data_IF_322761479106
#
_entry.id   IF_322761479106
#
_cell.length_a   1.000
_cell.length_b   1.000
_cell.length_c   1.000
_cell.angle_alpha   90.00
_cell.angle_beta   90.00
_cell.angle_gamma   90.00
#
_symmetry.space_group_name_H-M   'P 1'
#
loop_
_entity.id
_entity.type
_entity.pdbx_description
1 polymer ?
#
# COMPACT_ATOMS: atom_id res chain seq x y z
N UNK A 1 -8.23 -31.15 5.06
CA UNK A 1 -7.07 -29.45 5.71
C UNK A 1 -8.49 -28.02 5.35
N UNK A 2 -8.83 -27.50 6.53
CA UNK A 2 -9.69 -25.80 6.49
C UNK A 2 -8.96 -25.46 5.82
N UNK A 3 -9.61 -24.89 4.83
CA UNK A 3 -9.45 -23.19 4.09
C UNK A 3 -10.31 -22.44 4.08
N UNK A 4 -11.21 -22.47 5.51
CA UNK A 4 -12.18 -21.63 5.63
C UNK A 4 -11.47 -20.29 6.15
N UNK A 5 -10.82 -20.53 6.89
CA UNK A 5 -9.69 -19.86 7.57
C UNK A 5 -8.66 -19.24 6.96
N UNK A 6 -9.28 -17.91 6.65
CA UNK A 6 -8.32 -17.49 5.51
C UNK A 6 -7.76 -16.14 6.35
N UNK A 7 -5.95 -16.06 6.65
CA UNK A 7 -6.07 -15.13 7.39
C UNK A 7 -5.94 -14.17 6.50
N UNK A 8 -6.04 -12.73 7.72
CA UNK A 8 -5.97 -11.41 6.90
C UNK A 8 -4.64 -11.04 6.23
N UNK A 9 -4.82 -9.91 5.43
CA UNK A 9 -3.64 -9.55 4.67
C UNK A 9 -3.74 -7.77 4.61
N UNK A 10 -2.56 -7.66 4.89
CA UNK A 10 -2.52 -6.44 4.66
C UNK A 10 -1.95 -5.70 3.69
N UNK A 11 -1.75 -5.29 2.70
CA UNK A 11 -0.53 -4.71 1.60
C UNK A 11 -0.23 -3.59 1.81
N UNK A 12 1.31 -2.86 2.00
CA UNK A 12 2.00 -1.82 1.94
C UNK A 12 2.17 -1.96 0.33
N UNK A 13 1.87 -0.27 0.39
CA UNK A 13 2.68 0.42 -0.96
C UNK A 13 3.13 1.60 -0.26
N UNK A 14 4.44 1.54 -0.71
CA UNK A 14 5.37 2.61 -0.33
C UNK A 14 5.72 3.40 -1.80
N UNK A 15 5.31 4.88 -1.57
CA UNK A 15 4.88 5.40 -3.33
C UNK A 15 5.49 6.85 -3.16
N UNK A 16 6.21 6.63 -4.41
CA UNK A 16 6.81 8.61 -4.70
C UNK A 16 6.44 8.45 -5.90
N UNK A 17 5.68 9.35 -6.79
CA UNK A 17 5.63 9.85 -7.86
C UNK A 17 5.26 8.87 -9.08
N UNK A 18 4.48 7.66 -8.39
CA UNK A 18 4.01 6.97 -9.63
C UNK A 18 2.82 6.67 -9.90
N UNK A 19 2.56 7.92 -10.46
CA UNK A 19 1.05 8.06 -11.11
C UNK A 19 0.76 7.28 -12.25
N UNK A 20 1.86 6.85 -12.98
CA UNK A 20 1.14 5.98 -14.33
C UNK A 20 1.06 4.45 -13.80
N UNK A 21 1.66 4.02 -12.49
CA UNK A 21 1.60 2.39 -12.17
C UNK A 21 0.52 2.39 -10.95
N UNK A 22 0.34 3.32 -10.10
CA UNK A 22 -0.09 2.97 -9.40
C UNK A 22 -1.55 2.74 -8.74
N UNK A 23 -2.38 3.16 -9.77
CA UNK A 23 -3.68 2.38 -10.43
C UNK A 23 -3.45 1.04 -10.35
N UNK A 24 -3.05 0.54 -11.55
CA UNK A 24 -2.55 -0.68 -11.78
C UNK A 24 -2.29 -1.44 -10.69
N UNK A 25 -1.40 -1.26 -9.70
CA UNK A 25 -0.56 -1.73 -8.60
C UNK A 25 -1.95 -2.03 -7.74
N UNK A 26 -2.92 -0.89 -7.07
CA UNK A 26 -4.17 -1.10 -6.80
C UNK A 26 -4.99 -2.10 -7.00
N UNK A 27 -5.30 -1.78 -8.14
CA UNK A 27 -6.18 -3.16 -9.08
C UNK A 27 -6.03 -4.53 -8.75
N UNK A 28 -4.36 -4.70 -8.63
CA UNK A 28 -4.26 -6.11 -8.19
C UNK A 28 -4.04 -6.22 -7.16
N UNK A 29 -4.37 -5.70 -5.92
CA UNK A 29 -3.91 -5.60 -4.29
C UNK A 29 -5.75 -5.94 -3.88
N UNK A 30 -6.58 -5.80 -4.90
CA UNK A 30 -8.15 -5.48 -4.53
C UNK A 30 -7.94 -6.83 -3.76
N UNK A 31 -7.40 -8.06 -3.86
CA UNK A 31 -7.85 -9.26 -3.06
C UNK A 31 -7.62 -9.40 -1.57
N UNK A 32 -6.42 -7.97 -1.04
CA UNK A 32 -6.02 -7.87 0.10
C UNK A 32 -7.40 -7.31 1.38
N UNK A 33 -6.99 -7.75 2.29
CA UNK A 33 -8.23 -7.48 3.11
C UNK A 33 -7.96 -5.83 4.02
N UNK A 34 -6.56 -5.21 3.37
CA UNK A 34 -6.51 -4.01 3.99
C UNK A 34 -5.69 -3.61 3.36
N UNK A 35 -5.67 -2.33 2.43
CA UNK A 35 -4.39 -1.68 1.72
C UNK A 35 -3.64 -0.54 2.22
N UNK A 36 -3.15 -0.19 2.15
CA UNK A 36 -2.65 0.89 2.92
C UNK A 36 -1.44 1.27 2.00
N UNK A 37 -1.05 2.44 1.76
CA UNK A 37 -0.43 3.45 0.74
C UNK A 37 0.23 4.54 1.40
N UNK A 38 1.66 4.60 1.84
CA UNK A 38 2.35 5.36 2.14
C UNK A 38 3.18 5.90 1.01
N UNK A 39 2.92 7.43 1.25
CA UNK A 39 2.56 8.76 0.17
C UNK A 39 3.74 9.16 0.30
N UNK A 40 5.07 9.29 0.01
CA UNK A 40 6.09 9.92 0.31
C UNK A 40 6.09 11.42 -0.49
N UNK A 41 4.73 12.52 -0.59
CA UNK A 41 4.62 13.57 -0.63
C UNK A 41 4.98 14.23 -2.45
N UNK A 42 3.93 12.50 -3.31
CA UNK A 42 4.44 12.81 -4.59
C UNK A 42 3.77 14.13 -5.27
N UNK A 43 4.70 14.43 -5.86
CA UNK A 43 4.47 16.01 -6.84
C UNK A 43 3.89 16.08 -7.66
N UNK A 44 3.29 14.79 -8.11
CA UNK A 44 1.96 14.15 -9.54
C UNK A 44 0.74 13.57 -8.93
N UNK A 45 -0.06 13.40 -9.51
CA UNK A 45 -1.46 12.37 -8.92
C UNK A 45 -1.05 11.38 -8.34
N UNK A 46 -0.29 10.70 -7.69
CA UNK A 46 -0.59 9.28 -7.07
C UNK A 46 -1.00 9.67 -5.94
N UNK A 47 -0.94 10.83 -5.11
CA UNK A 47 -1.77 10.71 -3.84
C UNK A 47 -3.22 10.80 -4.35
N UNK A 48 -3.83 11.44 -5.53
CA UNK A 48 -5.29 11.47 -5.71
C UNK A 48 -5.61 10.41 -6.17
N UNK A 49 -5.30 10.05 -6.81
CA UNK A 49 -5.16 8.40 -7.71
C UNK A 49 -5.46 7.37 -6.79
N UNK A 50 -4.40 7.45 -5.79
CA UNK A 50 -4.34 6.32 -4.65
C UNK A 50 -5.49 6.80 -3.67
N UNK A 51 -6.32 7.88 -3.50
CA UNK A 51 -7.14 8.58 -2.72
C UNK A 51 -8.47 8.52 -3.21
N UNK A 52 -8.96 8.19 -4.36
CA UNK A 52 -9.83 7.70 -5.03
C UNK A 52 -10.41 6.10 -4.86
N UNK A 53 -9.70 5.64 -4.26
CA UNK A 53 -9.95 4.17 -3.97
C UNK A 53 -10.41 4.03 -2.71
N UNK A 54 -11.51 3.34 -2.68
CA UNK A 54 -12.84 3.53 -1.16
C UNK A 54 -12.08 2.74 -0.48
N UNK A 55 -11.22 1.77 -0.39
CA UNK A 55 -10.66 0.37 -0.05
C UNK A 55 -9.62 0.73 0.43
N UNK A 56 -8.57 1.87 0.14
CA UNK A 56 -7.68 2.05 0.17
C UNK A 56 -6.97 3.12 1.41
N UNK A 57 -6.09 2.92 2.51
CA UNK A 57 -5.90 4.34 3.23
C UNK A 57 -4.43 4.72 3.05
N UNK A 58 -4.94 5.89 2.67
CA UNK A 58 -3.67 7.02 2.11
C UNK A 58 -3.10 7.50 3.36
N UNK A 59 -1.67 7.70 3.56
CA UNK A 59 -1.21 8.44 4.40
C UNK A 59 -0.16 8.97 3.66
N UNK A 60 0.12 9.93 4.04
CA UNK A 60 1.25 10.45 3.54
C UNK A 60 2.48 11.03 4.33
N UNK A 61 3.91 10.67 4.38
CA UNK A 61 4.95 10.72 5.27
C UNK A 61 6.26 11.04 4.28
N UNK A 62 7.22 12.15 4.61
CA UNK A 62 7.86 12.22 4.13
C UNK A 62 8.96 11.45 4.37
N UNK A 63 9.58 11.01 3.44
CA UNK A 63 10.95 9.36 3.06
C UNK A 63 11.85 10.30 3.86
N UNK A 64 12.73 9.45 4.37
CA UNK A 64 13.80 9.66 5.09
C UNK A 64 14.91 8.33 4.80
N UNK A 65 14.34 7.31 4.89
CA UNK A 65 15.11 6.27 4.29
C UNK A 65 14.10 5.07 4.35
N UNK A 66 14.56 3.93 3.85
CA UNK A 66 13.56 2.68 3.69
C UNK A 66 12.79 1.72 5.05
N UNK A 67 14.35 1.77 5.90
CA UNK A 67 13.84 1.03 6.81
C UNK A 67 12.78 1.99 7.89
N UNK A 68 12.46 3.23 8.01
CA UNK A 68 12.23 3.85 8.58
C UNK A 68 10.49 4.00 8.21
N UNK A 69 10.32 3.48 6.93
CA UNK A 69 9.05 4.13 5.87
C UNK A 69 8.47 2.83 6.46
N UNK A 70 9.03 1.56 6.57
CA UNK A 70 9.12 0.40 6.39
C UNK A 70 7.94 0.27 7.65
N UNK A 71 8.78 1.06 8.52
CA UNK A 71 8.31 0.73 9.93
C UNK A 71 6.92 1.32 10.25
N UNK A 72 7.11 2.77 10.01
CA UNK A 72 5.95 3.24 10.13
C UNK A 72 4.89 2.79 9.16
N UNK A 73 4.96 1.89 7.84
CA UNK A 73 3.93 1.59 7.56
C UNK A 73 3.51 0.55 7.72
N UNK A 74 4.20 -0.53 8.78
CA UNK A 74 4.01 -1.85 9.55
C UNK A 74 2.97 -1.76 10.62
N UNK A 75 3.26 -0.37 11.67
CA UNK A 75 2.87 0.27 12.53
C UNK A 75 0.92 0.66 12.26
N UNK A 76 0.93 0.89 10.93
CA UNK A 76 -0.53 1.23 10.63
C UNK A 76 -1.12 -0.18 10.21
N UNK A 77 -0.81 -1.37 10.26
CA UNK A 77 -1.40 -2.59 9.16
C UNK A 77 -1.94 -2.90 10.92
N UNK A 78 -3.21 -3.31 10.16
CA UNK A 78 -4.27 -4.28 11.60
C UNK A 78 -3.88 -5.82 11.48
N UNK A 79 -3.22 -5.72 10.69
CA UNK A 79 -3.56 -7.54 10.37
C UNK A 79 -1.81 -7.76 10.52
N UNK A 80 -1.85 -8.98 11.01
CA UNK A 80 -0.28 -10.28 11.02
C UNK A 80 0.52 -10.34 9.71
N UNK A 81 -0.65 -10.46 8.53
CA UNK A 81 -0.02 -11.11 7.64
C UNK A 81 0.04 -9.75 6.17
N UNK A 82 1.44 -9.52 6.12
CA UNK A 82 1.58 -8.57 5.39
C UNK A 82 2.60 -8.44 4.05
N UNK A 83 1.89 -8.04 3.07
CA UNK A 83 2.55 -8.03 1.78
C UNK A 83 3.49 -6.46 1.00
N UNK A 84 4.73 -6.55 1.35
CA UNK A 84 4.97 -5.33 0.82
C UNK A 84 5.42 -4.98 -0.70
N UNK A 85 4.93 -4.00 -1.50
CA UNK A 85 4.77 -3.71 -2.77
C UNK A 85 5.03 -2.53 -2.98
N UNK A 86 6.17 -2.20 -3.63
CA UNK A 86 7.05 -0.99 -4.63
C UNK A 86 5.80 -0.45 -5.40
N UNK A 87 5.30 0.42 -5.65
CA UNK A 87 4.11 1.12 -6.76
C UNK A 87 5.16 0.91 -8.10
N UNK A 88 6.20 0.73 -8.58
CA UNK A 88 6.79 0.45 -9.72
C UNK A 88 6.67 -1.59 -10.25
N UNK A 89 5.85 -2.44 -9.03
CA UNK A 89 6.26 -3.70 -9.20
C UNK A 89 5.18 -4.83 -9.43
N UNK A 90 4.99 -5.98 -10.38
CA UNK A 90 3.79 -6.26 -10.31
C UNK A 90 3.64 -7.73 -10.18
N UNK A 91 2.59 -7.67 -9.80
CA UNK A 91 2.38 -9.46 -9.05
C UNK A 91 1.90 -10.23 -10.66
#
# INVERSE_FOLDING_TARGET
MILSEKQPLTALVITYNEEQNIKTVLDHLAFADEIIVVDSFSSDKTFEIASSFQNVKVVQRKFDNFASQRNFAINLATNSWILFIDADERL
#
